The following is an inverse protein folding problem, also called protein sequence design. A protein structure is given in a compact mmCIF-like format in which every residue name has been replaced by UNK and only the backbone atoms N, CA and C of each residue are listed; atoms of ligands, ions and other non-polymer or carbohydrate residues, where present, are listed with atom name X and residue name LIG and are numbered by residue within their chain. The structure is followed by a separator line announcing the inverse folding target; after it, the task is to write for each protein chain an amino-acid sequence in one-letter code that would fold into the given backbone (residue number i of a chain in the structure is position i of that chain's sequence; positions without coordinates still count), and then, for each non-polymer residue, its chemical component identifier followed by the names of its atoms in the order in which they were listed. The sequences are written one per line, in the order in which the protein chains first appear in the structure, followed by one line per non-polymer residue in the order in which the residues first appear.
data_IF_630235691989
#
_entry.id   IF_630235691989
#
_cell.length_a   1.000
_cell.length_b   1.000
_cell.length_c   1.000
_cell.angle_alpha   90.00
_cell.angle_beta   90.00
_cell.angle_gamma   90.00
#
_symmetry.space_group_name_H-M   'P 1'
#
loop_
_entity.id
_entity.type
_entity.pdbx_description
1 polymer ?
#
# COMPACT_ATOMS: atom_id res chain seq x y z
N UNK A 1 -9.31 18.01 -12.53
CA UNK A 1 -10.87 18.54 -11.91
C UNK A 1 -11.84 19.20 -12.91
N UNK A 2 -12.33 18.54 -13.21
CA UNK A 2 -12.81 19.60 -14.64
C UNK A 2 -14.30 20.40 -14.06
N UNK A 3 -13.98 22.02 -14.53
CA UNK A 3 -14.77 22.96 -14.23
C UNK A 3 -16.43 23.01 -14.17
N UNK A 4 -17.04 21.82 -15.43
CA UNK A 4 -18.30 21.35 -14.84
C UNK A 4 -18.82 20.79 -13.30
N UNK A 5 -17.57 20.10 -13.52
CA UNK A 5 -17.78 19.23 -11.51
C UNK A 5 -17.66 20.21 -10.63
N UNK A 6 -16.66 21.64 -10.95
CA UNK A 6 -16.45 22.46 -10.01
C UNK A 6 -17.76 23.28 -9.56
N UNK A 7 -18.30 23.44 -10.70
CA UNK A 7 -19.79 24.23 -10.94
C UNK A 7 -20.79 23.68 -10.45
N UNK A 8 -20.97 22.36 -10.31
CA UNK A 8 -22.27 21.22 -9.63
C UNK A 8 -22.22 21.43 -8.50
N UNK A 9 -20.62 21.38 -7.87
CA UNK A 9 -19.97 20.74 -6.51
C UNK A 9 -20.70 22.01 -5.64
N UNK A 10 -20.32 23.34 -6.18
CA UNK A 10 -20.76 24.74 -5.45
C UNK A 10 -21.95 25.09 -4.56
N UNK A 11 -23.18 24.83 -5.45
CA UNK A 11 -24.64 24.79 -5.13
C UNK A 11 -25.13 23.54 -4.51
N UNK A 12 -24.57 22.55 -4.39
CA UNK A 12 -25.31 20.98 -3.92
C UNK A 12 -24.64 21.21 -2.19
N UNK A 13 -25.57 21.30 -1.29
CA UNK A 13 -24.91 21.05 -0.19
C UNK A 13 -24.46 19.49 0.28
N UNK A 14 -23.89 19.72 0.95
CA UNK A 14 -22.96 17.95 0.79
C UNK A 14 -23.10 17.33 2.22
N UNK A 15 -23.41 16.46 2.49
CA UNK A 15 -24.04 16.50 4.14
C UNK A 15 -23.20 14.51 4.31
N UNK A 16 -22.87 13.53 3.15
CA UNK A 16 -22.11 12.41 3.19
C UNK A 16 -20.84 12.51 1.96
N UNK A 17 -20.33 11.41 2.39
CA UNK A 17 -19.31 10.82 1.43
C UNK A 17 -20.44 10.22 -0.05
N UNK A 18 -21.18 10.16 0.41
CA UNK A 18 -21.97 9.27 -1.07
C UNK A 18 -22.57 10.64 -1.78
N UNK A 19 -23.21 12.13 -1.31
CA UNK A 19 -23.54 13.27 -2.31
C UNK A 19 -22.41 13.30 -3.03
N UNK A 20 -21.22 13.31 -2.90
CA UNK A 20 -20.15 13.23 -4.04
C UNK A 20 -20.14 12.60 -4.61
N UNK A 21 -20.38 11.51 -4.86
CA UNK A 21 -20.33 10.20 -5.71
C UNK A 21 -21.73 10.63 -6.89
N UNK A 22 -23.04 10.91 -6.43
CA UNK A 22 -24.20 11.24 -6.86
C UNK A 22 -23.66 12.56 -7.82
N UNK A 23 -23.20 13.26 -7.11
CA UNK A 23 -22.98 14.76 -7.95
C UNK A 23 -21.80 14.66 -9.02
N UNK A 24 -20.98 13.49 -8.36
CA UNK A 24 -20.03 13.52 -10.20
C UNK A 24 -20.86 12.81 -11.34
N UNK A 25 -21.65 12.07 -10.95
CA UNK A 25 -22.64 11.00 -11.36
C UNK A 25 -23.28 11.74 -12.47
N UNK A 26 -23.69 12.38 -12.16
CA UNK A 26 -25.17 13.12 -12.21
C UNK A 26 -24.77 14.53 -13.58
N UNK A 27 -23.60 14.77 -12.76
CA UNK A 27 -22.83 16.41 -13.40
C UNK A 27 -21.64 15.80 -14.99
N UNK A 28 -21.70 14.48 -15.25
CA UNK A 28 -21.57 14.15 -16.46
C UNK A 28 -22.14 13.93 -17.84
N UNK A 29 -22.20 15.21 -18.40
CA UNK A 29 -22.80 14.98 -19.95
C UNK A 29 -21.76 14.25 -20.83
N UNK A 30 -22.24 13.35 -21.69
CA UNK A 30 -21.34 12.78 -22.96
C UNK A 30 -20.74 13.27 -23.29
N UNK A 31 -19.48 13.22 -24.31
CA UNK A 31 -19.01 11.94 -23.36
C UNK A 31 -18.38 12.22 -22.20
N UNK A 32 -18.41 11.03 -22.00
CA UNK A 32 -17.89 11.30 -20.20
C UNK A 32 -15.96 10.60 -20.38
N UNK A 33 -15.05 11.68 -20.03
CA UNK A 33 -14.08 11.62 -19.95
C UNK A 33 -13.17 10.51 -18.37
N UNK A 34 -14.15 10.49 -17.42
CA UNK A 34 -13.93 9.80 -16.26
C UNK A 34 -15.20 8.64 -16.01
N UNK A 35 -14.23 7.45 -15.50
CA UNK A 35 -15.03 6.83 -14.90
C UNK A 35 -14.89 7.14 -13.25
N UNK A 36 -16.34 7.21 -12.31
CA UNK A 36 -16.52 7.46 -11.25
C UNK A 36 -16.83 6.22 -10.58
N UNK A 37 -15.76 5.80 -9.41
CA UNK A 37 -15.82 4.35 -9.09
C UNK A 37 -16.30 4.54 -7.31
N UNK A 38 -17.39 4.18 -6.92
CA UNK A 38 -17.39 3.71 -5.17
C UNK A 38 -16.55 2.68 -4.42
N UNK A 39 -15.59 3.01 -3.94
CA UNK A 39 -14.80 2.32 -3.04
C UNK A 39 -15.37 1.54 -2.36
N UNK A 40 -15.18 -0.03 -2.55
CA UNK A 40 -16.06 -1.19 -1.84
C UNK A 40 -15.09 -1.78 -0.86
N UNK A 41 -14.77 -2.66 0.04
CA UNK A 41 -14.25 -3.35 1.12
C UNK A 41 -13.34 -4.01 0.57
N UNK A 42 -13.71 -3.99 -0.95
CA UNK A 42 -13.04 -4.95 -1.48
C UNK A 42 -11.54 -4.30 -2.64
N UNK A 43 -11.65 -3.07 -2.77
CA UNK A 43 -10.86 -2.09 -2.84
C UNK A 43 -9.53 -2.30 -1.83
N UNK A 44 -9.91 -2.47 -0.28
CA UNK A 44 -8.85 -2.43 0.23
C UNK A 44 -8.62 -3.60 0.11
N UNK A 45 -6.84 -4.26 0.25
CA UNK A 45 -6.24 -4.93 0.33
C UNK A 45 -6.10 -5.37 1.93
N UNK A 46 -6.87 -6.80 1.76
CA UNK A 46 -6.66 -7.53 3.19
C UNK A 46 -5.50 -7.91 3.98
N UNK A 47 -5.09 -7.38 4.75
CA UNK A 47 -3.86 -7.39 5.10
C UNK A 47 -4.07 -8.61 6.80
N UNK A 48 -5.05 -8.87 6.97
CA UNK A 48 -6.10 -9.57 8.02
C UNK A 48 -4.62 -11.40 7.47
N UNK A 49 -4.85 -11.38 6.78
CA UNK A 49 -4.29 -12.44 5.78
C UNK A 49 -2.69 -12.67 5.73
N UNK A 50 -2.04 -11.02 5.96
CA UNK A 50 -0.70 -11.28 5.54
C UNK A 50 -0.10 -11.97 6.71
N UNK A 51 0.67 -12.41 6.75
CA UNK A 51 1.95 -12.94 8.19
C UNK A 51 2.53 -12.02 8.72
N UNK A 52 2.65 -10.98 10.16
CA UNK A 52 3.13 -9.92 10.28
C UNK A 52 3.98 -11.00 11.04
N UNK A 53 5.37 -9.79 10.52
CA UNK A 53 6.30 -10.61 11.79
C UNK A 53 5.91 -9.80 13.31
N UNK A 54 6.08 -10.80 14.19
CA UNK A 54 6.31 -10.75 15.63
C UNK A 54 7.51 -9.57 15.96
N UNK A 55 8.37 -9.45 15.56
CA UNK A 55 9.67 -8.90 15.77
C UNK A 55 10.48 -8.68 14.49
N UNK A 56 10.95 -7.13 14.15
CA UNK A 56 12.07 -7.28 13.09
C UNK A 56 13.65 -7.34 13.63
N UNK A 57 13.83 -7.49 15.07
CA UNK A 57 14.76 -7.48 15.52
C UNK A 57 15.65 -8.52 15.23
N UNK A 58 16.97 -8.26 14.41
CA UNK A 58 18.16 -9.19 14.20
C UNK A 58 18.34 -10.15 15.28
N UNK A 59 18.59 -9.53 16.32
CA UNK A 59 19.42 -10.87 17.01
C UNK A 59 18.44 -10.74 18.74
N UNK A 60 18.41 -11.89 18.86
CA UNK A 60 17.94 -12.45 20.20
C UNK A 60 18.12 -12.30 21.32
N UNK A 61 19.87 -12.58 20.96
CA UNK A 61 20.83 -12.40 22.99
C UNK A 61 20.79 -11.12 23.03
N UNK A 62 21.74 -10.88 24.39
CA UNK A 62 22.20 -9.67 24.79
C UNK A 62 23.73 -9.74 23.99
N UNK A 63 23.80 -8.12 23.58
CA UNK A 63 24.87 -7.89 22.77
C UNK A 63 24.74 -8.11 21.07
N UNK A 64 23.50 -8.95 21.12
CA UNK A 64 23.33 -8.53 19.95
C UNK A 64 22.77 -7.51 18.81
N UNK A 65 22.15 -7.32 17.97
CA UNK A 65 21.93 -6.16 17.27
C UNK A 65 20.69 -6.03 17.24
N UNK A 66 20.03 -4.47 17.97
CA UNK A 66 18.84 -4.08 18.13
C UNK A 66 17.89 -3.55 16.44
N UNK A 67 17.02 -3.16 16.75
CA UNK A 67 16.20 -2.42 16.18
C UNK A 67 17.04 -1.20 15.92
N UNK A 68 17.45 -0.76 16.91
CA UNK A 68 18.04 0.61 16.20
C UNK A 68 19.30 0.70 15.47
N UNK A 69 19.97 -0.42 15.43
CA UNK A 69 21.08 -0.86 14.43
C UNK A 69 20.84 -1.31 13.12
N UNK A 70 19.49 -1.63 12.53
CA UNK A 70 18.84 -1.38 11.17
C UNK A 70 19.37 -0.04 10.61
N UNK A 71 19.77 -0.35 9.04
CA UNK A 71 19.63 0.84 8.50
C UNK A 71 19.09 0.54 6.94
N UNK A 72 18.25 -0.74 6.81
CA UNK A 72 17.87 -0.92 5.54
C UNK A 72 17.12 -2.40 5.93
N UNK A 73 15.55 -2.77 5.21
CA UNK A 73 14.85 -3.44 5.13
C UNK A 73 14.11 -3.52 3.92
N UNK A 74 14.18 -4.88 3.04
CA UNK A 74 14.31 -5.53 2.00
C UNK A 74 13.78 -6.65 1.72
N UNK A 75 11.60 -6.29 1.45
CA UNK A 75 11.00 -7.09 1.27
C UNK A 75 10.96 -7.58 0.33
N UNK A 76 11.42 -9.16 -0.22
CA UNK A 76 10.91 -10.26 -1.29
C UNK A 76 9.39 -10.19 -1.67
N UNK A 77 8.99 -10.13 -2.90
CA UNK A 77 7.87 -10.61 -3.24
C UNK A 77 7.67 -11.82 -2.98
N UNK A 78 8.48 -12.67 -2.84
CA UNK A 78 8.26 -14.36 -2.00
C UNK A 78 7.97 -14.31 -0.66
N UNK A 79 7.47 -12.90 0.18
CA UNK A 79 7.72 -13.07 1.42
C UNK A 79 8.84 -12.77 2.77
N UNK A 80 10.04 -13.09 1.72
CA UNK A 80 10.86 -12.77 3.01
C UNK A 80 11.31 -11.19 3.03
N UNK A 81 11.92 -11.63 4.28
CA UNK A 81 12.06 -10.18 4.87
C UNK A 81 13.68 -9.90 5.15
N UNK A 82 14.80 -9.42 4.48
CA UNK A 82 15.88 -9.46 4.70
C UNK A 82 16.36 -8.03 5.29
N UNK A 83 17.59 -7.53 5.83
CA UNK A 83 17.88 -6.65 6.12
C UNK A 83 19.99 -5.99 6.34
N UNK A 84 20.34 -4.91 6.64
CA UNK A 84 21.44 -4.30 6.85
C UNK A 84 21.62 -3.24 7.80
N UNK A 85 22.92 -3.41 8.45
CA UNK A 85 23.21 -2.83 9.84
C UNK A 85 24.42 -1.89 9.07
N UNK A 86 24.41 -1.92 7.96
CA UNK A 86 25.48 -1.07 7.55
C UNK A 86 24.84 0.17 6.38
N UNK A 87 25.29 1.28 6.33
CA UNK A 87 24.59 1.95 5.43
C UNK A 87 25.68 2.07 3.93
N UNK A 88 26.54 1.04 3.65
CA UNK A 88 27.40 0.76 2.65
C UNK A 88 26.64 0.37 1.55
N UNK A 89 26.65 1.15 0.43
CA UNK A 89 26.04 0.99 -0.65
C UNK A 89 26.55 -0.06 -1.46
N UNK A 90 27.87 -0.61 -0.82
CA UNK A 90 28.88 -1.18 -1.87
C UNK A 90 28.16 -2.37 -1.47
N UNK A 91 28.37 -2.89 0.02
CA UNK A 91 28.09 -3.94 0.56
C UNK A 91 26.34 -4.41 0.37
N UNK A 92 26.46 -5.86 -0.74
CA UNK A 92 25.26 -6.04 -1.13
C UNK A 92 24.68 -7.17 -0.19
N UNK A 93 25.08 -7.50 0.91
CA UNK A 93 24.71 -8.30 1.47
C UNK A 93 23.71 -8.21 2.43
N UNK A 94 22.42 -8.53 1.95
CA UNK A 94 21.06 -8.37 3.17
C UNK A 94 20.89 -9.78 3.83
N UNK A 95 20.83 -9.90 5.22
CA UNK A 95 20.71 -10.88 6.13
C UNK A 95 19.35 -11.25 5.88
N UNK A 96 18.79 -12.38 6.11
CA UNK A 96 17.57 -13.09 6.35
C UNK A 96 17.01 -12.67 7.86
N UNK A 97 15.75 -12.00 7.79
CA UNK A 97 15.12 -12.20 9.41
C UNK A 97 14.68 -13.45 9.13
N UNK A 98 15.16 -14.41 10.29
CA UNK A 98 14.81 -15.29 10.63
C UNK A 98 13.32 -15.29 11.34
N UNK A 99 12.23 -15.15 11.27
CA UNK A 99 10.59 -15.56 11.36
C UNK A 99 10.14 -16.98 11.65
N UNK A 100 10.01 -17.76 12.29
CA UNK A 100 9.74 -18.57 12.44
C UNK A 100 8.12 -19.46 11.84
N UNK A 101 7.41 -18.33 11.19
CA UNK A 101 5.78 -18.72 10.71
C UNK A 101 5.96 -18.16 9.23
N UNK A 102 6.79 -18.35 8.51
CA UNK A 102 6.64 -17.96 6.80
C UNK A 102 5.85 -19.05 6.26
N UNK A 103 4.39 -18.40 6.28
CA UNK A 103 3.25 -18.53 5.48
C UNK A 103 3.60 -17.42 3.95
N UNK A 104 4.21 -17.80 3.00
CA UNK A 104 4.42 -17.36 1.64
C UNK A 104 3.43 -15.90 1.17
N UNK A 105 3.83 -14.55 1.26
CA UNK A 105 3.55 -13.81 0.73
C UNK A 105 2.70 -13.93 -0.33
N UNK A 106 1.66 -14.23 -0.85
CA UNK A 106 1.18 -14.22 -2.08
C UNK A 106 1.35 -12.83 -2.49
N UNK A 107 1.92 -13.08 -4.04
CA UNK A 107 2.37 -12.46 -4.98
C UNK A 107 1.00 -11.17 -5.19
N UNK A 108 1.45 -10.04 -4.91
CA UNK A 108 -0.35 -9.60 -5.14
C UNK A 108 0.22 -8.28 -6.49
N UNK A 109 0.21 -9.18 -7.75
CA UNK A 109 -0.52 -7.99 -9.10
C UNK A 109 -0.18 -6.80 -8.73
N UNK A 110 1.46 -6.33 -9.52
CA UNK A 110 1.89 -5.29 -9.97
C UNK A 110 1.34 -5.17 -11.36
N UNK A 111 0.40 -5.24 -11.92
CA UNK A 111 -0.38 -5.04 -13.12
C UNK A 111 -1.51 -4.80 -13.25
N UNK A 112 -1.64 -3.82 -12.91
CA UNK A 112 -3.34 -3.21 -13.67
C UNK A 112 -2.94 -1.92 -13.26
N UNK A 113 -2.10 -1.01 -13.94
CA UNK A 113 -2.41 -0.05 -14.81
C UNK A 113 -2.28 0.09 -16.46
N UNK A 114 -3.39 -0.31 -16.88
CA UNK A 114 -3.66 -0.43 -17.98
C UNK A 114 -4.29 0.85 -18.46
N UNK A 115 -3.42 1.94 -19.12
CA UNK A 115 -3.99 3.35 -19.74
C UNK A 115 -4.78 2.88 -20.67
N UNK A 116 -5.58 2.99 -21.08
CA UNK A 116 -6.53 2.80 -22.25
C UNK A 116 -6.79 4.75 -22.45
#
# INVERSE_FOLDING_TARGET
MDNLIKKNLKNIPIYSPMDYFTTFRTSMVSPRSYEVKSLNHCFFKNYGQVSTFKTIRPGQQKGAPTVNDLRCLKYSPDGELSYKLTFDRTGNFYLELRGKNQLRFIQLCFTHLSLK
#
